data_IF_315527363955
#
_entry.id   IF_315527363955
#
_cell.length_a   1.000
_cell.length_b   1.000
_cell.length_c   1.000
_cell.angle_alpha   90.00
_cell.angle_beta   90.00
_cell.angle_gamma   90.00
#
_symmetry.space_group_name_H-M   'P 1'
#
loop_
_entity.id
_entity.type
_entity.pdbx_description
1 polymer ?
#
# COMPACT_ATOMS: atom_id res chain seq x y z
N UNK A 1 -1.30 2.30 -14.08
CA UNK A 1 -0.58 1.34 -12.71
C UNK A 1 -1.11 0.21 -13.29
N UNK A 2 -0.41 -1.12 -13.06
CA UNK A 2 -0.89 -2.31 -14.12
C UNK A 2 -0.23 -3.45 -12.41
N UNK A 3 -1.38 -4.60 -12.45
CA UNK A 3 -1.85 -5.37 -11.43
C UNK A 3 -0.23 -6.70 -11.81
N UNK A 4 0.34 -6.70 -10.41
CA UNK A 4 1.55 -7.55 -10.50
C UNK A 4 3.13 -6.17 -10.74
N UNK A 5 2.69 -5.42 -10.22
CA UNK A 5 3.84 -4.51 -10.47
C UNK A 5 4.07 -4.28 -8.98
N UNK A 6 5.57 -3.36 -8.47
CA UNK A 6 5.49 -3.90 -6.54
C UNK A 6 5.12 -2.19 -6.47
N UNK A 7 4.78 -2.55 -5.32
CA UNK A 7 4.44 -1.36 -4.67
C UNK A 7 5.05 -1.38 -2.97
N UNK A 8 5.22 -0.29 -2.61
CA UNK A 8 6.33 0.01 -1.43
C UNK A 8 5.41 1.22 -0.51
N UNK A 9 4.80 0.16 0.61
CA UNK A 9 4.36 1.35 1.33
C UNK A 9 4.74 1.75 2.82
N UNK A 10 5.20 3.04 2.39
CA UNK A 10 5.66 3.80 4.14
C UNK A 10 4.94 3.92 5.17
N UNK A 11 4.99 3.52 6.05
CA UNK A 11 3.60 3.48 7.29
C UNK A 11 2.81 2.38 7.05
N UNK A 12 2.87 1.25 6.53
CA UNK A 12 1.99 0.43 6.39
C UNK A 12 0.88 -0.58 7.36
N UNK A 13 1.47 -0.28 8.76
CA UNK A 13 0.87 -0.51 9.71
C UNK A 13 -0.38 0.53 10.15
N UNK A 14 -0.31 1.68 9.55
CA UNK A 14 -1.32 2.71 9.87
C UNK A 14 -2.70 1.98 9.22
N UNK A 15 -4.05 2.39 10.26
CA UNK A 15 -5.23 1.57 9.69
C UNK A 15 -5.45 1.57 8.37
N UNK A 16 -5.43 2.94 7.77
CA UNK A 16 -5.79 2.75 6.17
C UNK A 16 -4.98 2.53 5.11
N UNK A 17 -3.47 2.47 6.11
CA UNK A 17 -2.40 1.79 4.96
C UNK A 17 -2.40 0.43 4.84
N UNK A 18 -3.15 -0.13 5.95
CA UNK A 18 -2.63 -1.88 6.32
C UNK A 18 -3.77 -1.67 4.92
N UNK A 19 -4.90 -1.41 5.21
CA UNK A 19 -5.88 -1.78 4.49
C UNK A 19 -5.85 -2.03 3.37
N UNK A 20 -5.49 -0.64 2.46
CA UNK A 20 -4.96 -0.49 1.12
C UNK A 20 -3.94 -1.78 0.81
N UNK A 21 -2.61 -1.81 1.28
CA UNK A 21 -1.76 -2.34 1.26
C UNK A 21 -2.24 -4.04 0.74
N UNK A 22 -3.51 -4.50 1.79
CA UNK A 22 -4.35 -5.97 1.77
C UNK A 22 -5.15 -5.93 0.60
N UNK A 23 -5.70 -4.81 0.05
CA UNK A 23 -6.63 -5.06 -1.05
C UNK A 23 -5.75 -5.40 -2.49
N UNK A 24 -4.55 -3.97 -2.28
CA UNK A 24 -3.69 -4.36 -3.35
C UNK A 24 -2.98 -5.72 -3.96
N UNK A 25 -3.12 -6.52 -2.60
CA UNK A 25 -2.05 -7.68 -2.25
C UNK A 25 -3.16 -8.94 -3.12
N UNK A 26 -4.41 -8.52 -2.69
CA UNK A 26 -5.72 -9.44 -2.93
C UNK A 26 -5.67 -9.14 -4.50
N UNK A 27 -5.32 -7.76 -4.97
CA UNK A 27 -5.63 -7.59 -6.39
C UNK A 27 -4.14 -7.92 -7.57
N UNK A 28 -3.31 -9.05 -6.70
CA UNK A 28 -1.98 -9.17 -7.33
C UNK A 28 -1.04 -8.09 -7.60
N UNK A 29 -1.20 -7.44 -6.78
CA UNK A 29 0.40 -6.51 -6.35
C UNK A 29 1.08 -7.09 -5.64
N UNK A 30 2.38 -7.04 -6.50
CA UNK A 30 3.78 -7.16 -5.23
C UNK A 30 3.54 -6.46 -4.10
N UNK A 31 3.60 -6.29 -2.80
CA UNK A 31 3.37 -5.79 -1.61
C UNK A 31 4.54 -5.76 -0.34
N UNK A 32 4.83 -4.62 -0.14
CA UNK A 32 6.01 -4.32 0.98
C UNK A 32 5.97 -3.25 1.26
N UNK A 33 6.69 -3.31 2.46
CA UNK A 33 6.64 -1.84 3.37
C UNK A 33 7.59 -1.32 4.49
N UNK A 34 6.83 -0.46 5.07
CA UNK A 34 8.03 0.08 6.27
C UNK A 34 7.32 0.26 7.28
N UNK A 35 8.10 0.48 8.93
CA UNK A 35 6.75 1.36 9.98
C UNK A 35 7.86 0.73 10.70
N UNK A 36 7.57 1.41 12.30
CA UNK A 36 8.41 1.37 13.22
C UNK A 36 7.89 0.38 13.60
N UNK A 37 8.86 -0.45 14.68
CA UNK A 37 8.85 -1.84 15.03
C UNK A 37 7.98 -2.25 16.42
N UNK A 38 7.30 -1.08 16.70
CA UNK A 38 6.66 -0.89 17.40
C UNK A 38 4.90 -2.23 17.17
N UNK A 39 4.51 -2.90 18.19
CA UNK A 39 3.14 -3.45 17.85
C UNK A 39 1.81 -2.97 17.15
N UNK A 40 0.95 -3.20 16.43
CA UNK A 40 0.05 -2.63 16.15
C UNK A 40 -1.05 -3.95 15.51
N UNK A 41 -2.33 -3.21 15.84
CA UNK A 41 -3.57 -3.96 16.09
C UNK A 41 -3.03 -4.85 14.32
N UNK A 42 -3.11 -4.24 13.26
CA UNK A 42 -2.93 -4.72 12.07
C UNK A 42 -1.75 -5.33 11.76
N UNK A 43 -0.37 -5.88 12.64
CA UNK A 43 0.18 -6.57 12.55
C UNK A 43 -0.20 -7.94 11.77
N UNK A 44 -0.60 -8.25 12.31
CA UNK A 44 -1.48 -9.73 12.20
C UNK A 44 -1.89 -10.02 10.76
N UNK A 45 -2.76 -9.37 10.50
CA UNK A 45 -3.07 -9.18 8.94
C UNK A 45 -2.57 -9.02 8.16
N UNK A 46 -1.42 -8.02 8.39
CA UNK A 46 -0.09 -8.11 7.26
C UNK A 46 0.57 -9.36 7.28
N UNK A 47 0.65 -9.76 8.46
CA UNK A 47 1.76 -11.17 8.94
C UNK A 47 1.11 -12.49 7.73
N UNK A 48 -0.20 -12.58 7.93
CA UNK A 48 -0.83 -13.25 7.33
C UNK A 48 -1.44 -13.00 5.82
N UNK A 49 -0.43 -12.46 5.31
CA UNK A 49 -0.62 -12.02 4.16
C UNK A 49 0.90 -12.22 3.98
N UNK A 50 1.66 -12.51 4.41
CA UNK A 50 3.33 -12.80 4.15
C UNK A 50 3.74 -11.37 3.09
N UNK A 51 3.71 -9.86 4.02
CA UNK A 51 3.74 -9.47 3.68
C UNK A 51 5.03 -8.66 4.43
N UNK A 52 6.25 -8.38 3.74
CA UNK A 52 7.49 -7.87 4.18
C UNK A 52 6.97 -6.62 4.91
N UNK A 53 7.75 -6.17 5.86
CA UNK A 53 7.81 -5.13 6.65
C UNK A 53 9.35 -4.73 7.11
N UNK A 54 10.02 -3.85 6.27
CA UNK A 54 10.92 -3.33 7.17
C UNK A 54 10.90 -2.08 8.06
N UNK A 55 12.15 -2.26 8.90
CA UNK A 55 12.38 -0.74 10.07
C UNK A 55 12.41 0.13 9.44
N UNK A 56 11.79 1.24 9.50
CA UNK A 56 12.01 2.54 9.34
C UNK A 56 12.87 3.30 9.71
N UNK A 57 13.43 2.42 11.01
CA UNK A 57 14.73 3.40 11.22
C UNK A 57 15.86 3.08 10.86
N UNK A 58 15.82 1.62 10.43
CA UNK A 58 17.09 1.37 9.47
C UNK A 58 17.02 1.33 8.29
N UNK A 59 16.13 1.33 7.56
CA UNK A 59 15.90 1.19 6.11
C UNK A 59 15.89 2.60 5.52
N UNK A 60 17.38 2.14 4.28
CA UNK A 60 17.66 3.42 3.63
C UNK A 60 18.22 3.52 2.14
N UNK A 61 17.61 2.26 1.92
CA UNK A 61 17.70 2.24 0.22
C UNK A 61 16.12 1.30 -0.25
N UNK A 62 15.51 1.94 -0.79
CA UNK A 62 13.95 1.49 -1.34
C UNK A 62 14.64 0.33 -2.64
N UNK A 63 13.46 -0.94 -2.36
CA UNK A 63 14.11 -2.27 -3.14
C UNK A 63 13.68 -2.01 -4.59
N UNK A 64 14.89 -2.64 -5.29
CA UNK A 64 15.20 -1.52 -7.23
C UNK A 64 14.09 -2.17 -7.89
N UNK A 65 13.15 -2.70 -7.59
CA UNK A 65 12.07 -3.40 -8.28
C UNK A 65 10.73 -2.62 -7.90
N UNK A 66 11.17 -1.66 -7.24
CA UNK A 66 9.64 -1.14 -6.96
C UNK A 66 9.18 -0.05 -8.02
N UNK A 67 7.91 -0.40 -8.05
CA UNK A 67 7.21 0.42 -9.23
C UNK A 67 6.80 1.95 -8.27
N UNK A 68 5.94 1.99 -7.35
CA UNK A 68 5.56 3.07 -6.77
C UNK A 68 5.77 3.17 -5.73
N UNK A 69 5.70 4.02 -4.69
CA UNK A 69 5.79 4.03 -3.10
C UNK A 69 4.59 4.73 -3.24
N UNK A 70 3.99 4.22 -2.00
CA UNK A 70 2.86 5.06 -1.13
C UNK A 70 3.36 5.44 0.33
N UNK A 71 3.00 7.10 0.30
CA UNK A 71 3.68 7.39 1.63
C UNK A 71 2.60 8.18 2.56
N UNK A 72 2.82 7.37 3.93
CA UNK A 72 1.35 7.87 4.61
C UNK A 72 1.95 8.86 5.27
N UNK A 73 0.71 9.89 5.60
CA UNK A 73 0.15 11.14 6.42
C UNK A 73 1.51 11.52 7.06
N UNK A 74 1.52 10.52 8.09
CA UNK A 74 2.74 10.70 9.25
C UNK A 74 3.68 10.55 9.06
N UNK A 75 4.27 10.88 8.18
CA UNK A 75 5.64 10.51 7.61
C UNK A 75 6.44 11.51 6.71
N UNK A 76 7.26 12.25 6.76
CA UNK A 76 8.30 13.09 6.11
C UNK A 76 8.80 12.73 4.69
N UNK A 77 8.89 13.70 3.63
CA UNK A 77 9.34 13.21 2.54
C UNK A 77 11.26 13.54 2.70
N UNK A 78 11.47 13.38 3.88
CA UNK A 78 12.92 13.66 4.19
C UNK A 78 13.53 12.65 4.76
N UNK A 79 12.79 11.25 5.07
CA UNK A 79 12.95 9.73 5.14
C UNK A 79 13.91 9.31 3.92
N UNK A 80 15.09 8.52 5.02
CA UNK A 80 15.97 8.16 3.76
C UNK A 80 15.65 7.47 2.65
N UNK A 81 14.40 6.33 3.15
CA UNK A 81 14.26 5.62 2.27
C UNK A 81 13.23 6.41 0.78
N UNK A 82 12.44 7.42 0.98
CA UNK A 82 11.90 8.55 0.50
C UNK A 82 12.55 9.31 -0.87
N UNK A 83 13.80 9.78 -0.44
CA UNK A 83 15.30 10.63 -0.87
C UNK A 83 15.87 9.18 -1.82
N UNK A 84 15.88 8.00 -0.90
CA UNK A 84 16.19 7.03 -2.32
C UNK A 84 14.99 7.08 -3.22
N UNK A 85 14.21 6.53 -3.50
CA UNK A 85 13.37 6.50 -4.19
C UNK A 85 13.30 7.88 -5.18
N UNK A 86 13.27 9.00 -4.69
CA UNK A 86 13.15 10.28 -5.74
C UNK A 86 14.80 10.54 -6.64
N UNK A 87 16.01 9.36 -5.99
CA UNK A 87 16.91 9.69 -6.75
C UNK A 87 16.75 8.62 -7.82
N UNK A 88 16.17 7.54 -7.31
CA UNK A 88 15.69 6.66 -8.27
C UNK A 88 15.12 6.69 -9.43
N UNK A 89 14.23 7.87 -9.30
CA UNK A 89 13.06 8.34 -10.23
C UNK A 89 11.89 7.71 -9.84
N UNK A 90 11.65 7.12 -8.88
CA UNK A 90 10.15 6.56 -8.31
C UNK A 90 9.29 7.28 -8.08
N UNK A 91 7.95 7.39 -8.86
CA UNK A 91 6.84 7.63 -8.12
C UNK A 91 6.24 7.77 -7.03
N UNK A 92 6.01 8.71 -6.26
CA UNK A 92 5.76 8.57 -4.61
C UNK A 92 4.26 9.69 -5.12
N UNK A 93 3.45 8.79 -4.34
CA UNK A 93 1.83 9.25 -3.88
C UNK A 93 1.52 9.15 -2.71
N UNK A 94 0.60 10.02 -2.18
CA UNK A 94 -0.22 9.62 -0.56
C UNK A 94 -0.75 8.80 -1.21
N UNK A 95 -1.74 8.53 0.50
CA UNK A 95 -2.96 7.72 0.42
C UNK A 95 -4.00 7.97 -0.09
N UNK A 96 -4.45 9.13 -0.47
CA UNK A 96 -5.48 9.48 -1.15
C UNK A 96 -5.21 9.16 -2.48
N UNK A 97 -4.15 9.76 -3.19
CA UNK A 97 -4.01 9.61 -4.40
C UNK A 97 -3.92 8.34 -4.82
N UNK A 98 -3.59 6.99 -3.86
CA UNK A 98 -3.15 5.58 -4.32
C UNK A 98 -4.33 4.83 -4.11
N UNK A 99 -5.68 5.62 -3.38
CA UNK A 99 -7.24 5.21 -3.38
C UNK A 99 -7.67 5.63 -4.53
N UNK A 100 -7.50 6.89 -5.40
CA UNK A 100 -8.10 7.32 -6.23
C UNK A 100 -7.80 6.44 -7.29
N UNK A 101 -6.45 6.00 -7.54
CA UNK A 101 -6.12 5.36 -8.34
C UNK A 101 -6.86 4.19 -8.20
N UNK A 102 -6.89 3.64 -7.12
CA UNK A 102 -7.51 1.83 -7.22
C UNK A 102 -9.07 2.44 -7.42
N UNK A 103 -10.12 3.23 -6.88
CA UNK A 103 -10.93 3.15 -7.14
C UNK A 103 -11.56 3.20 -8.18
N UNK A 104 -10.57 3.95 -9.01
CA UNK A 104 -10.96 4.09 -10.64
C UNK A 104 -10.66 2.98 -11.27
N UNK A 105 -10.73 1.85 -11.09
CA UNK A 105 -10.36 0.33 -11.71
C UNK A 105 -10.93 -0.41 -11.61
N UNK A 106 -11.74 -1.37 -12.58
CA UNK A 106 -12.74 -2.41 -12.42
C UNK A 106 -12.46 -2.88 -11.53
N UNK A 107 -11.27 -3.91 -11.43
CA UNK A 107 -11.16 -4.89 -10.17
C UNK A 107 -11.74 -4.47 -9.24
N UNK A 108 -11.45 -3.21 -8.54
CA UNK A 108 -11.98 -2.85 -7.52
C UNK A 108 -13.39 -2.63 -7.46
N UNK A 109 -13.90 -2.20 -8.81
CA UNK A 109 -15.60 -2.66 -8.21
C UNK A 109 -16.09 -3.91 -8.25
N UNK A 110 -15.12 -4.34 -9.21
CA UNK A 110 -16.02 -6.02 -9.09
C UNK A 110 -15.86 -6.76 -7.48
N UNK A 111 -14.48 -6.47 -6.84
CA UNK A 111 -14.60 -6.61 -5.24
C UNK A 111 -15.58 -6.33 -4.68
N UNK A 112 -15.76 -5.10 -4.48
CA UNK A 112 -16.65 -4.77 -3.60
C UNK A 112 -18.08 -5.21 -3.96
N UNK A 113 -18.67 -5.20 -5.24
CA UNK A 113 -19.76 -5.47 -5.61
C UNK A 113 -20.46 -6.87 -5.82
N UNK A 114 -19.50 -8.22 -5.96
CA UNK A 114 -19.71 -8.94 -6.22
C UNK A 114 -20.95 -9.92 -4.80
N UNK A 115 -21.08 -9.63 -4.83
CA UNK A 115 -21.85 -10.05 -4.52
C UNK A 115 -22.53 -9.44 -4.13
N UNK A 116 -22.63 -9.34 -4.82
CA UNK A 116 -23.25 -9.49 -5.05
C UNK A 116 -23.05 -8.49 -4.69
N UNK A 117 -23.49 -8.83 -5.08
CA UNK A 117 -24.08 -8.39 -5.35
C UNK A 117 -24.32 -7.86 -4.42
N UNK A 118 -23.67 -7.51 -4.03
CA UNK A 118 -24.36 -7.05 -3.46
C UNK A 118 -23.82 -5.87 -3.25
N UNK A 119 -23.87 -5.67 -3.52
CA UNK A 119 -23.44 -5.55 -3.22
C UNK A 119 -23.64 -4.19 -3.05
N UNK A 120 -23.59 -4.00 -3.35
CA UNK A 120 -23.19 -3.57 -3.91
C UNK A 120 -22.71 -2.66 -3.06
N UNK A 121 -22.66 -2.46 -3.33
CA UNK A 121 -22.90 -2.32 -2.87
C UNK A 121 -22.44 -1.76 -2.13
N UNK A 122 -22.34 -1.43 -1.50
CA UNK A 122 -21.94 -1.05 -0.93
C UNK A 122 -20.57 -0.16 -0.28
N UNK A 123 -20.07 -0.03 -0.59
CA UNK A 123 -18.90 0.15 -0.28
C UNK A 123 -18.56 1.58 -1.42
N UNK A 124 -19.00 0.97 -1.86
CA UNK A 124 -19.54 0.86 -2.60
C UNK A 124 -20.13 0.75 -2.99
N UNK A 125 -20.53 1.26 -3.37
CA UNK A 125 -21.40 1.19 -3.94
C UNK A 125 -21.59 1.74 -3.99
N UNK A 126 -21.52 1.34 -4.13
CA UNK A 126 -21.91 0.77 -4.38
C UNK A 126 -22.56 1.39 -4.12
#
# INVERSE_FOLDING_TARGET
MKIGQSLYFVGIKGVGMSALALIAHDLGYKVRGCDSQKEFITDQALNEANIVIDDIDTIKNIPGDTDLVILGAAFSNDLPIVLDAKIKLISIVDYSQFLGQLTSRQELVAIAGTHGKTTTTALVSY
#
